data_IF_347866371331
#
_entry.id   IF_347866371331
#
_cell.length_a   1.000
_cell.length_b   1.000
_cell.length_c   1.000
_cell.angle_alpha   90.00
_cell.angle_beta   90.00
_cell.angle_gamma   90.00
#
_symmetry.space_group_name_H-M   'P 1'
#
loop_
_entity.id
_entity.type
_entity.pdbx_description
1 polymer ?
#
# COMPACT_ATOMS: atom_id res chain seq x y z
N UNK A 1 -3.55 22.90 7.10
CA UNK A 1 -4.83 22.05 6.37
C UNK A 1 -3.57 21.03 5.63
N UNK A 2 -3.68 19.51 6.21
CA UNK A 2 -2.58 19.38 5.14
C UNK A 2 -3.95 18.44 3.93
N UNK A 3 -2.92 18.59 3.04
CA UNK A 3 -3.63 18.57 1.25
C UNK A 3 -3.03 17.81 0.97
N UNK A 4 -3.27 16.47 0.39
CA UNK A 4 -2.74 15.61 -0.33
C UNK A 4 -3.59 15.58 -1.72
N UNK A 5 -3.78 15.65 -2.83
CA UNK A 5 -4.86 15.52 -3.73
C UNK A 5 -3.88 14.67 -4.80
N UNK A 6 -4.04 13.78 -5.48
CA UNK A 6 -5.64 13.16 -5.84
C UNK A 6 -5.68 11.72 -5.91
N UNK A 7 -6.83 10.97 -5.09
CA UNK A 7 -7.76 10.00 -5.08
C UNK A 7 -6.64 8.33 -6.06
N UNK A 8 -6.99 7.66 -5.59
CA UNK A 8 -7.28 6.23 -5.80
C UNK A 8 -7.76 5.41 -5.25
N UNK A 9 -9.13 5.87 -5.09
CA UNK A 9 -9.90 5.10 -3.99
C UNK A 9 -10.68 3.59 -4.69
N UNK A 10 -9.64 3.04 -6.11
CA UNK A 10 -10.17 1.89 -6.52
C UNK A 10 -8.80 1.69 -7.15
N UNK A 11 -7.87 0.31 -7.04
CA UNK A 11 -6.82 0.03 -7.95
C UNK A 11 -7.19 -1.26 -8.52
N UNK A 12 -8.00 -1.38 -9.66
CA UNK A 12 -8.74 -2.67 -10.20
C UNK A 12 -7.70 -2.76 -11.31
N UNK A 13 -7.30 -4.18 -10.90
CA UNK A 13 -6.57 -4.60 -13.21
C UNK A 13 -6.80 -5.94 -13.53
N UNK A 14 -6.91 -5.94 -14.82
CA UNK A 14 -7.20 -7.37 -14.44
C UNK A 14 -5.35 -8.82 -14.89
N UNK A 15 -5.66 -9.44 -14.40
CA UNK A 15 -4.60 -10.63 -14.23
C UNK A 15 -4.77 -12.38 -15.03
N UNK A 16 -3.38 -12.56 -15.65
CA UNK A 16 -4.21 -13.56 -15.78
C UNK A 16 -2.78 -14.65 -15.33
N UNK A 17 -3.18 -16.15 -15.02
CA UNK A 17 -2.14 -16.73 -14.25
C UNK A 17 -1.68 -17.45 -15.72
N UNK A 18 -0.66 -18.03 -15.55
CA UNK A 18 0.49 -18.94 -16.68
C UNK A 18 -1.00 -20.43 -17.11
N UNK A 19 -0.82 -20.94 -18.37
CA UNK A 19 -1.42 -21.99 -18.29
C UNK A 19 -0.34 -23.07 -17.63
N UNK A 20 -1.83 -24.28 -17.47
CA UNK A 20 -1.11 -25.55 -15.90
C UNK A 20 -1.32 -25.29 -14.65
N UNK A 21 -1.78 -23.73 -14.46
CA UNK A 21 -2.57 -23.39 -12.65
C UNK A 21 -3.18 -24.78 -12.39
N UNK A 22 -3.21 -25.08 -11.41
CA UNK A 22 -4.54 -26.32 -11.09
C UNK A 22 -5.12 -25.70 -9.83
N UNK A 23 -4.44 -24.47 -9.52
CA UNK A 23 -5.42 -24.04 -8.12
C UNK A 23 -6.17 -22.96 -8.88
N UNK A 24 -7.86 -22.58 -7.96
CA UNK A 24 -8.61 -21.43 -8.39
C UNK A 24 -8.07 -20.31 -7.45
N UNK A 25 -6.70 -19.88 -6.81
CA UNK A 25 -6.49 -19.38 -5.86
C UNK A 25 -5.20 -18.75 -5.97
N UNK A 26 -4.99 -17.15 -5.54
CA UNK A 26 -3.49 -16.82 -6.06
C UNK A 26 -3.46 -16.13 -4.63
N UNK A 27 -1.60 -15.96 -4.46
CA UNK A 27 -1.59 -15.10 -3.62
C UNK A 27 -1.49 -13.69 -3.60
N UNK A 28 -0.81 -12.64 -3.10
CA UNK A 28 -0.66 -11.07 -3.26
C UNK A 28 0.61 -10.65 -2.46
N UNK A 29 1.14 -9.98 -3.02
CA UNK A 29 2.23 -9.63 -1.93
C UNK A 29 2.47 -8.02 -2.73
N UNK A 30 2.86 -7.25 -1.37
CA UNK A 30 3.08 -5.80 -1.35
C UNK A 30 4.28 -5.26 -0.56
N UNK A 31 5.31 -5.69 -1.88
CA UNK A 31 6.54 -5.05 -1.28
C UNK A 31 6.95 -3.65 -1.67
N UNK A 32 7.56 -3.61 -0.02
CA UNK A 32 8.51 -2.38 -0.24
C UNK A 32 9.63 -2.01 -0.33
N UNK A 33 10.29 -1.11 -0.73
CA UNK A 33 11.68 -0.56 -0.73
C UNK A 33 12.44 0.38 0.31
N UNK A 34 10.94 0.52 1.10
CA UNK A 34 11.45 1.30 2.19
C UNK A 34 11.53 0.33 3.69
N UNK A 35 12.04 0.98 4.27
CA UNK A 35 12.87 0.24 5.42
C UNK A 35 11.87 0.13 6.41
N UNK A 36 10.95 -0.82 7.31
CA UNK A 36 10.04 -0.55 8.52
C UNK A 36 11.04 -0.66 9.35
N UNK A 37 10.69 0.89 10.22
CA UNK A 37 11.28 1.69 11.45
C UNK A 37 10.52 1.00 12.66
N UNK A 38 9.35 0.84 12.80
CA UNK A 38 8.15 0.23 13.78
C UNK A 38 6.89 0.17 13.54
N UNK A 39 6.11 -1.03 14.02
CA UNK A 39 4.97 -1.14 14.17
C UNK A 39 3.97 -0.50 15.31
N UNK A 40 3.01 -0.22 14.70
CA UNK A 40 2.00 0.54 15.95
C UNK A 40 0.34 0.01 15.03
N UNK A 41 -0.72 -0.47 16.09
CA UNK A 41 -1.91 -0.96 15.83
C UNK A 41 -1.59 -1.76 14.44
N UNK A 42 -0.81 -2.88 14.31
CA UNK A 42 -0.63 -3.58 13.07
C UNK A 42 -0.20 -2.89 11.93
N UNK A 43 0.34 -1.33 11.82
CA UNK A 43 0.97 -0.28 11.04
C UNK A 43 2.20 -0.39 11.05
N UNK A 44 3.12 -0.85 9.99
CA UNK A 44 4.21 -0.99 9.75
C UNK A 44 4.82 0.23 9.26
N UNK A 45 5.13 1.24 9.91
CA UNK A 45 5.75 2.31 9.59
C UNK A 45 7.31 2.19 9.27
N UNK A 46 7.33 2.94 7.61
CA UNK A 46 8.30 2.95 7.03
C UNK A 46 8.87 4.46 6.76
N UNK A 47 10.25 4.23 6.84
CA UNK A 47 10.88 5.68 6.77
C UNK A 47 11.27 6.27 4.97
N UNK A 48 10.15 7.38 5.02
CA UNK A 48 9.94 8.08 3.74
C UNK A 48 11.24 8.41 3.70
N UNK A 49 11.03 10.01 4.68
CA UNK A 49 12.21 10.94 4.72
C UNK A 49 13.09 11.18 6.12
N UNK A 50 13.84 11.69 6.10
CA UNK A 50 14.03 12.00 7.53
C UNK A 50 13.72 12.93 8.81
N UNK A 51 12.33 13.46 8.55
CA UNK A 51 11.42 13.84 9.26
C UNK A 51 10.11 13.07 9.06
N UNK A 52 10.16 12.27 8.13
CA UNK A 52 8.23 11.48 8.01
C UNK A 52 8.39 9.83 7.85
N UNK A 53 7.53 9.13 9.03
CA UNK A 53 7.30 7.81 8.87
C UNK A 53 5.78 7.95 7.41
N UNK A 54 5.80 6.48 7.15
CA UNK A 54 4.20 6.03 6.21
C UNK A 54 4.26 4.72 6.68
N UNK A 55 2.71 4.26 6.92
CA UNK A 55 2.10 3.35 6.87
C UNK A 55 1.08 3.27 6.25
N UNK A 56 0.33 1.81 5.57
CA UNK A 56 -0.94 2.23 4.70
C UNK A 56 -1.58 0.79 5.67
N UNK A 57 -2.99 0.81 5.35
CA UNK A 57 -3.79 -0.44 5.49
C UNK A 57 -4.55 -0.60 4.20
N UNK A 58 -5.01 -1.67 3.50
CA UNK A 58 -6.18 -1.40 2.99
C UNK A 58 -6.91 -2.98 2.69
N UNK A 59 -8.16 -2.85 2.33
CA UNK A 59 -9.22 -3.80 2.25
C UNK A 59 -8.60 -4.79 1.03
N UNK A 60 -8.91 -6.02 0.84
CA UNK A 60 -8.48 -6.75 -0.64
C UNK A 60 -10.15 -7.31 -0.59
N UNK A 61 -10.76 -7.22 -1.86
CA UNK A 61 -11.72 -7.39 -2.28
C UNK A 61 -12.49 -9.03 -1.81
N UNK A 62 -11.45 -9.77 -0.91
CA UNK A 62 -11.52 -11.01 -0.54
C UNK A 62 -11.32 -11.28 0.95
N UNK A 63 -10.57 -10.44 1.83
CA UNK A 63 -10.01 -10.62 2.80
C UNK A 63 -10.15 -9.62 3.94
N UNK A 64 -10.21 -9.43 5.15
CA UNK A 64 -10.23 -8.11 6.06
C UNK A 64 -9.11 -7.30 5.54
N UNK A 65 -9.15 -6.56 6.52
CA UNK A 65 -8.05 -5.29 6.79
C UNK A 65 -6.43 -5.69 6.14
N UNK A 66 -5.80 -5.29 5.59
CA UNK A 66 -4.02 -5.91 5.48
C UNK A 66 -3.45 -4.52 5.86
N UNK A 67 -2.21 -5.33 6.64
CA UNK A 67 -1.02 -3.67 6.80
C UNK A 67 -0.17 -4.50 6.29
N UNK A 68 0.37 -3.76 5.04
CA UNK A 68 1.48 -3.77 4.30
C UNK A 68 2.52 -3.36 4.86
N UNK A 69 3.94 -3.72 4.73
CA UNK A 69 4.27 -4.53 3.63
C UNK A 69 4.17 -6.08 4.17
N UNK A 70 3.59 -6.80 3.30
CA UNK A 70 3.57 -8.66 3.33
C UNK A 70 3.49 -9.50 2.12
N UNK A 71 4.13 -10.44 1.68
CA UNK A 71 4.06 -11.10 0.78
C UNK A 71 3.47 -12.55 1.05
N UNK A 72 3.17 -13.08 0.19
CA UNK A 72 2.23 -14.08 -0.08
C UNK A 72 1.05 -14.48 0.45
N UNK A 73 0.47 -13.85 0.97
CA UNK A 73 -1.05 -13.52 1.48
C UNK A 73 -2.10 -14.08 0.68
N UNK A 74 -2.98 -15.14 1.53
CA UNK A 74 -3.76 -15.70 0.34
C UNK A 74 -4.81 -15.57 0.04
N UNK A 75 -4.92 -15.01 -1.47
CA UNK A 75 -6.43 -14.77 -1.64
C UNK A 75 -7.52 -15.54 -2.11
N UNK A 76 -8.67 -15.07 -1.92
CA UNK A 76 -9.85 -15.58 -2.32
C UNK A 76 -9.79 -16.35 -3.97
N UNK A 77 -10.55 -17.25 -4.20
CA UNK A 77 -10.98 -18.09 -5.24
C UNK A 77 -11.33 -17.56 -6.58
N UNK A 78 -11.02 -17.86 -7.73
CA UNK A 78 -11.56 -17.13 -8.65
C UNK A 78 -11.31 -18.07 -10.35
N UNK A 79 -12.48 -19.05 -10.47
CA UNK A 79 -12.46 -20.24 -11.45
C UNK A 79 -11.46 -19.43 -12.72
N UNK A 80 -11.71 -18.28 -13.45
CA UNK A 80 -10.56 -17.60 -14.22
C UNK A 80 -9.21 -18.30 -13.92
N UNK A 81 -8.76 -18.46 -13.02
CA UNK A 81 -7.10 -18.26 -12.27
C UNK A 81 -6.66 -20.18 -13.02
N UNK A 82 -7.24 -20.81 -12.96
CA UNK A 82 -7.00 -21.79 -13.63
C UNK A 82 -7.63 -22.39 -15.47
N UNK A 83 -8.33 -21.33 -15.49
CA UNK A 83 -8.50 -21.60 -16.81
C UNK A 83 -7.86 -20.66 -17.83
N UNK A 84 -6.90 -20.04 -17.45
CA UNK A 84 -5.71 -19.26 -18.43
C UNK A 84 -6.54 -17.58 -18.83
N UNK A 85 -7.59 -17.35 -17.83
CA UNK A 85 -8.62 -16.69 -18.39
C UNK A 85 -8.09 -14.99 -17.29
N UNK A 86 -8.58 -13.99 -17.81
CA UNK A 86 -8.23 -12.95 -16.72
C UNK A 86 -9.47 -12.71 -15.69
N UNK A 87 -8.46 -12.35 -14.43
CA UNK A 87 -9.03 -11.93 -13.36
C UNK A 87 -8.99 -10.78 -12.36
N UNK A 88 -9.89 -10.52 -11.82
CA UNK A 88 -10.19 -9.14 -10.97
C UNK A 88 -8.81 -9.10 -10.04
N UNK A 89 -7.71 -7.83 -9.90
CA UNK A 89 -6.90 -7.81 -8.63
C UNK A 89 -7.41 -6.24 -8.22
N UNK A 90 -7.98 -6.55 -7.02
CA UNK A 90 -8.62 -5.38 -6.81
C UNK A 90 -8.58 -4.79 -5.06
N UNK A 91 -7.87 -3.68 -4.75
CA UNK A 91 -7.76 -3.13 -3.83
C UNK A 91 -9.05 -1.98 -3.06
N UNK A 92 -9.22 -1.90 -1.79
CA UNK A 92 -10.17 -0.78 -1.34
C UNK A 92 -9.63 -0.19 -0.53
N UNK A 93 -10.52 1.02 0.11
CA UNK A 93 -10.18 1.41 1.38
C UNK A 93 -9.15 1.84 2.01
N UNK A 94 -8.14 2.78 1.11
CA UNK A 94 -6.70 2.82 1.33
C UNK A 94 -6.41 3.35 2.24
N UNK A 95 -5.92 3.09 3.41
CA UNK A 95 -5.95 4.36 4.47
C UNK A 95 -4.22 4.32 4.94
N UNK A 96 -4.39 5.73 4.24
CA UNK A 96 -2.90 6.13 5.05
C UNK A 96 -2.53 6.87 6.10
N UNK A 97 -1.13 6.24 7.17
CA UNK A 97 -0.83 6.69 8.28
C UNK A 97 0.58 7.60 7.88
N UNK A 98 0.65 9.02 8.34
CA UNK A 98 2.29 9.94 8.41
C UNK A 98 2.15 9.88 9.77
N UNK A 99 3.60 9.70 9.57
CA UNK A 99 4.35 10.14 11.43
C UNK A 99 5.03 10.47 11.52
N UNK A 100 5.02 12.31 12.12
CA UNK A 100 6.46 12.91 12.44
C UNK A 100 7.60 12.69 13.53
N UNK A 101 8.41 12.46 12.74
CA UNK A 101 9.60 12.17 13.94
C UNK A 101 10.55 12.92 13.69
N UNK A 102 10.41 14.28 13.21
CA UNK A 102 11.53 15.58 13.44
C UNK A 102 10.59 16.45 13.11
N UNK A 103 10.63 17.71 13.76
CA UNK A 103 10.07 18.58 13.35
C UNK A 103 10.53 19.53 12.08
N UNK A 104 9.91 20.22 11.63
CA UNK A 104 10.02 20.93 10.71
C UNK A 104 9.11 22.42 10.62
N UNK A 105 9.99 23.62 9.88
CA UNK A 105 9.22 24.42 9.95
C UNK A 105 8.79 24.58 8.16
N UNK A 106 7.26 25.37 8.28
CA UNK A 106 6.65 26.04 6.84
C UNK A 106 6.12 24.27 6.12
N UNK A 107 6.63 23.56 5.29
CA UNK A 107 6.36 22.36 4.50
C UNK A 107 7.53 21.52 4.64
N UNK A 108 7.47 20.24 4.14
CA UNK A 108 7.51 19.35 4.00
C UNK A 108 7.14 18.87 2.99
N UNK A 109 7.55 18.93 1.65
CA UNK A 109 7.08 18.06 0.23
C UNK A 109 7.61 16.65 0.48
N UNK A 110 6.73 16.09 -0.52
CA UNK A 110 7.12 14.56 -0.11
C UNK A 110 6.58 14.52 -2.22
N UNK A 111 8.28 13.66 -2.30
CA UNK A 111 8.30 14.16 -3.79
C UNK A 111 7.32 12.59 -4.13
N UNK A 112 6.78 12.29 -5.76
CA UNK A 112 6.28 11.13 -5.66
C UNK A 112 6.94 9.73 -5.67
N UNK A 113 6.77 8.67 -5.02
CA UNK A 113 7.54 7.64 -4.74
C UNK A 113 6.62 6.31 -4.85
N UNK A 114 6.47 5.29 -5.52
CA UNK A 114 5.90 4.20 -5.33
C UNK A 114 6.48 3.40 -3.55
N UNK A 115 4.48 3.47 -3.16
CA UNK A 115 5.23 2.89 -1.64
C UNK A 115 4.96 1.16 -1.46
N UNK A 116 4.42 0.74 -2.78
CA UNK A 116 4.15 -0.84 -2.62
C UNK A 116 4.49 -1.10 -4.14
N UNK A 117 4.71 -1.86 -4.55
CA UNK A 117 4.73 -3.01 -5.72
C UNK A 117 3.93 -4.24 -5.44
N UNK A 118 2.73 -4.34 -6.46
CA UNK A 118 1.92 -5.63 -6.32
C UNK A 118 2.09 -6.29 -6.81
N UNK A 119 2.31 -7.98 -6.47
CA UNK A 119 2.47 -8.77 -7.26
C UNK A 119 1.18 -10.40 -7.03
N UNK A 120 0.60 -11.00 -8.01
CA UNK A 120 -0.17 -11.92 -7.98
C UNK A 120 0.92 -13.25 -8.49
N UNK A 121 0.79 -14.19 -7.74
CA UNK A 121 2.06 -15.75 -7.18
C UNK A 121 0.21 -16.87 -7.54
N UNK A 122 0.66 -17.74 -8.04
CA UNK A 122 -0.38 -19.04 -7.71
C UNK A 122 0.46 -20.11 -6.54
N UNK A 123 1.35 -20.05 -6.58
CA UNK A 123 2.01 -20.13 -4.97
C UNK A 123 3.22 -19.66 -3.93
N UNK A 124 3.06 -19.91 -2.65
CA UNK A 124 4.18 -19.33 -1.85
C UNK A 124 5.66 -19.36 -2.39
N UNK A 125 5.87 -19.77 -3.45
CA UNK A 125 7.02 -20.44 -3.62
C UNK A 125 7.52 -19.77 -4.85
N UNK A 126 6.43 -18.98 -5.58
CA UNK A 126 6.44 -18.21 -6.89
C UNK A 126 7.48 -17.57 -7.26
N UNK A 127 8.42 -16.59 -7.73
CA UNK A 127 8.96 -15.34 -7.79
C UNK A 127 8.41 -14.19 -8.12
N UNK A 128 8.45 -13.36 -6.86
CA UNK A 128 8.13 -12.12 -7.47
C UNK A 128 8.68 -11.18 -8.88
N UNK A 129 8.05 -11.39 -9.72
CA UNK A 129 9.07 -10.87 -10.90
C UNK A 129 8.03 -9.77 -12.01
N UNK A 130 6.97 -10.32 -11.92
CA UNK A 130 5.95 -9.22 -12.85
C UNK A 130 5.29 -8.60 -12.09
N UNK A 131 5.05 -7.33 -11.25
CA UNK A 131 4.35 -6.83 -10.99
C UNK A 131 3.31 -6.38 -11.74
N UNK A 132 1.59 -5.80 -11.28
CA UNK A 132 0.62 -6.34 -11.19
C UNK A 132 -0.27 -4.67 -11.38
N UNK A 133 0.68 -3.69 -10.28
CA UNK A 133 0.50 -2.70 -10.48
C UNK A 133 1.03 -1.94 -9.29
N UNK A 134 1.44 -0.69 -8.98
CA UNK A 134 2.01 0.51 -7.46
C UNK A 134 1.34 0.92 -7.21
N UNK A 135 1.43 1.07 -5.50
CA UNK A 135 1.01 2.16 -4.81
C UNK A 135 1.51 3.16 -4.80
N UNK A 136 1.53 4.13 -5.47
CA UNK A 136 2.37 5.40 -5.26
C UNK A 136 1.76 6.57 -4.05
N UNK A 137 2.98 7.11 -3.35
CA UNK A 137 2.49 8.34 -2.32
C UNK A 137 2.85 9.77 -2.84
N UNK A 138 2.54 11.11 -2.74
CA UNK A 138 3.36 11.98 -3.35
C UNK A 138 2.31 13.02 -2.72
N UNK A 139 2.87 14.74 -2.42
CA UNK A 139 2.05 15.78 -2.01
C UNK A 139 3.11 16.19 -0.97
N UNK A 140 2.37 17.18 -0.18
CA UNK A 140 3.13 18.21 0.74
C UNK A 140 2.57 18.33 2.33
N UNK A 141 2.99 18.29 2.92
CA UNK A 141 2.69 18.48 4.55
C UNK A 141 2.88 19.93 5.03
N UNK A 142 1.98 20.82 5.23
CA UNK A 142 1.96 22.13 5.47
C UNK A 142 1.72 22.58 6.63
N UNK A 143 2.66 23.13 7.91
CA UNK A 143 2.49 23.01 9.08
C UNK A 143 1.50 24.91 9.28
N UNK A 144 0.79 25.14 9.63
CA UNK A 144 0.11 26.50 9.62
C UNK A 144 1.50 27.18 10.81
N UNK A 145 1.27 28.50 10.68
CA UNK A 145 2.63 29.07 11.08
C UNK A 145 2.39 29.14 12.76
N UNK A 146 0.95 29.39 13.54
CA UNK A 146 0.56 29.17 14.92
C UNK A 146 0.63 27.62 14.88
N UNK A 147 1.19 26.69 14.83
CA UNK A 147 0.96 25.57 15.45
C UNK A 147 2.16 24.87 15.10
N UNK A 148 3.22 24.73 16.02
CA UNK A 148 3.96 23.52 15.85
C UNK A 148 3.66 22.05 15.50
N UNK A 149 4.43 21.08 14.33
CA UNK A 149 3.58 19.32 14.49
C UNK A 149 4.98 19.05 15.53
N UNK A 150 4.51 18.75 16.63
CA UNK A 150 5.13 17.97 18.13
C UNK A 150 5.28 16.50 16.91
N UNK A 151 6.88 16.65 17.44
CA UNK A 151 7.59 14.98 16.97
C UNK A 151 6.63 13.79 17.94
N UNK A 152 6.25 12.67 16.61
CA UNK A 152 5.14 11.70 17.75
C UNK A 152 4.08 11.48 17.53
N UNK A 153 3.26 12.80 16.47
CA UNK A 153 2.30 13.04 16.04
C UNK A 153 1.81 12.21 14.53
N UNK A 154 0.70 11.86 14.95
CA UNK A 154 -0.02 10.35 13.69
C UNK A 154 -0.98 11.38 12.53
N UNK A 155 -0.81 11.01 11.73
CA UNK A 155 -2.05 11.97 10.78
C UNK A 155 -2.17 11.00 9.98
N UNK A 156 -4.07 10.62 10.29
CA UNK A 156 -4.46 9.87 9.16
C UNK A 156 -4.81 10.22 7.87
N UNK A 157 -4.93 9.39 7.05
CA UNK A 157 -5.50 9.62 5.60
C UNK A 157 -6.19 8.72 5.29
N UNK A 158 -7.70 9.04 4.53
CA UNK A 158 -8.59 8.20 4.41
C UNK A 158 -8.38 8.45 2.78
N UNK A 159 -8.13 7.33 1.57
CA UNK A 159 -8.49 7.81 0.50
C UNK A 159 -9.66 7.55 -0.35
N UNK A 160 -10.75 7.11 0.33
CA UNK A 160 -11.98 6.80 0.45
C UNK A 160 -12.29 5.74 -1.00
N UNK A 161 -13.31 4.89 -1.05
CA UNK A 161 -13.29 4.56 -2.62
C UNK A 161 -13.59 5.56 -3.94
#
# INVERSE_FOLDING_TARGET
IVVLPEKSGWVGVSAICPPGTLVNYTYRSYVTNFIVQETIDNYKYMQLNDYLLGAMSLVDSVMDIQFPPQNYIRMGTDPNVSQNLPFGVMDSRLIFRLKVIRPFINMVEIPRQVMFTVYVTSTPNDPLVTPVYTISFGGRVEVPQNCELNAGQIVEFDFGD
#
